data_IF_823222523485
#
_entry.id   IF_823222523485
#
_cell.length_a   1.000
_cell.length_b   1.000
_cell.length_c   1.000
_cell.angle_alpha   90.00
_cell.angle_beta   90.00
_cell.angle_gamma   90.00
#
_symmetry.space_group_name_H-M   'P 1'
#
loop_
_entity.id
_entity.type
_entity.pdbx_description
1 polymer ?
#
# COMPACT_ATOMS: atom_id res chain seq x y z
N UNK A 1 -24.94 -3.61 -39.64
CA UNK A 1 -25.43 -5.22 -38.58
C UNK A 1 -24.79 -5.00 -37.50
N UNK A 2 -23.90 -4.36 -36.85
CA UNK A 2 -22.46 -4.98 -35.84
C UNK A 2 -23.25 -4.33 -34.50
N UNK A 3 -24.02 -3.16 -34.73
CA UNK A 3 -24.30 -2.28 -32.84
C UNK A 3 -25.28 -3.31 -32.58
N UNK A 4 -26.26 -3.93 -33.23
CA UNK A 4 -27.35 -4.16 -32.43
C UNK A 4 -27.35 -5.55 -31.60
N UNK A 5 -26.73 -6.13 -31.84
CA UNK A 5 -25.95 -7.35 -31.36
C UNK A 5 -25.11 -6.93 -29.44
N UNK A 6 -24.62 -6.11 -30.00
CA UNK A 6 -23.69 -5.55 -28.73
C UNK A 6 -24.94 -4.88 -28.25
N UNK A 7 -25.70 -4.01 -28.19
CA UNK A 7 -26.94 -3.30 -27.76
C UNK A 7 -27.93 -4.88 -26.70
N UNK A 8 -27.89 -5.69 -27.60
CA UNK A 8 -28.23 -6.87 -26.96
C UNK A 8 -27.90 -7.95 -26.10
N UNK A 9 -26.83 -7.43 -25.48
CA UNK A 9 -25.43 -8.41 -25.39
C UNK A 9 -25.96 -7.34 -24.07
N UNK A 10 -25.97 -6.07 -24.43
CA UNK A 10 -25.41 -5.40 -22.78
C UNK A 10 -26.76 -5.79 -21.76
N UNK A 11 -28.25 -5.72 -22.33
CA UNK A 11 -29.25 -6.05 -22.07
C UNK A 11 -29.59 -7.01 -20.81
N UNK A 12 -29.13 -8.07 -21.92
CA UNK A 12 -29.18 -9.47 -21.37
C UNK A 12 -28.30 -9.67 -19.98
N UNK A 13 -27.06 -8.79 -19.77
CA UNK A 13 -26.59 -9.11 -18.40
C UNK A 13 -26.62 -7.44 -17.33
N UNK A 14 -27.57 -6.87 -17.76
CA UNK A 14 -27.91 -5.68 -16.63
C UNK A 14 -28.45 -6.29 -15.51
N UNK A 15 -28.97 -7.47 -15.50
CA UNK A 15 -29.38 -7.89 -13.93
C UNK A 15 -27.91 -8.83 -13.19
N UNK A 16 -27.13 -8.98 -14.09
CA UNK A 16 -25.74 -9.60 -13.57
C UNK A 16 -24.53 -8.71 -13.17
N UNK A 17 -24.43 -7.44 -14.11
CA UNK A 17 -23.94 -6.00 -13.69
C UNK A 17 -24.22 -5.67 -12.64
N UNK A 18 -25.80 -5.31 -12.07
CA UNK A 18 -25.94 -5.03 -10.99
C UNK A 18 -25.90 -5.60 -9.70
N UNK A 19 -26.30 -6.74 -9.88
CA UNK A 19 -25.92 -7.41 -8.96
C UNK A 19 -24.45 -7.69 -8.95
N UNK A 20 -23.47 -7.62 -9.22
CA UNK A 20 -22.16 -7.74 -9.35
C UNK A 20 -21.66 -6.20 -8.69
N UNK A 21 -22.66 -5.27 -9.21
CA UNK A 21 -22.12 -3.96 -8.50
C UNK A 21 -22.37 -3.90 -7.34
N UNK A 22 -23.86 -4.93 -6.56
CA UNK A 22 -24.41 -4.40 -5.57
C UNK A 22 -23.37 -5.27 -4.41
N UNK A 23 -22.85 -6.49 -4.94
CA UNK A 23 -21.85 -7.04 -4.11
C UNK A 23 -20.43 -6.64 -3.87
N UNK A 24 -20.08 -5.82 -4.91
CA UNK A 24 -18.78 -5.08 -4.72
C UNK A 24 -18.94 -3.94 -3.69
N UNK A 25 -20.35 -3.35 -3.78
CA UNK A 25 -20.48 -2.41 -2.65
C UNK A 25 -20.20 -2.89 -1.16
N UNK A 26 -21.12 -3.87 -1.44
CA UNK A 26 -21.34 -4.47 0.17
C UNK A 26 -19.86 -5.39 0.27
N UNK A 27 -19.35 -5.73 -0.32
CA UNK A 27 -17.61 -6.27 0.07
C UNK A 27 -16.81 -4.90 0.11
N UNK A 28 -16.91 -3.52 -0.08
CA UNK A 28 -16.35 -2.50 0.14
C UNK A 28 -16.75 -2.16 1.35
N UNK A 29 -18.21 -2.21 1.87
CA UNK A 29 -18.29 -1.42 3.26
C UNK A 29 -17.79 -2.92 4.64
N UNK A 30 -17.82 -4.14 4.06
CA UNK A 30 -17.20 -5.06 5.31
C UNK A 30 -15.88 -4.94 5.40
N UNK A 31 -15.07 -4.77 4.36
CA UNK A 31 -13.51 -4.21 4.65
C UNK A 31 -13.28 -2.81 5.27
N UNK A 32 -14.54 -1.92 4.76
CA UNK A 32 -14.05 -0.59 5.84
C UNK A 32 -14.99 -1.11 7.30
N UNK A 33 -15.50 -1.79 7.93
CA UNK A 33 -15.76 -2.56 9.34
C UNK A 33 -14.79 -3.16 9.79
N UNK A 34 -13.94 -4.40 9.11
CA UNK A 34 -13.00 -4.98 9.04
C UNK A 34 -11.42 -3.62 9.52
N UNK A 35 -11.74 -2.61 9.05
CA UNK A 35 -9.95 -1.89 9.08
C UNK A 35 -10.69 -1.26 10.77
N UNK A 36 -11.83 -0.85 10.69
CA UNK A 36 -12.87 0.27 12.11
C UNK A 36 -12.09 -1.01 13.25
N UNK A 37 -12.79 -2.48 12.95
CA UNK A 37 -12.50 -2.83 14.25
C UNK A 37 -11.29 -3.92 14.61
N UNK A 38 -10.40 -3.84 13.14
CA UNK A 38 -8.62 -3.98 13.78
C UNK A 38 -8.46 -2.70 13.98
N UNK A 39 -8.71 -1.28 13.69
CA UNK A 39 -8.02 -0.49 14.23
C UNK A 39 -8.56 -0.23 16.42
N UNK A 40 -10.14 -1.09 16.58
CA UNK A 40 -10.28 -1.14 17.81
C UNK A 40 -9.41 -2.07 18.72
N UNK A 41 -8.84 -3.23 18.15
CA UNK A 41 -8.26 -4.32 18.64
C UNK A 41 -6.61 -3.55 18.91
N UNK A 42 -6.07 -2.74 17.88
CA UNK A 42 -4.82 -1.92 17.87
C UNK A 42 -4.79 -1.14 19.39
N UNK A 43 -5.75 -0.59 19.49
CA UNK A 43 -6.09 0.31 20.51
C UNK A 43 -6.33 -0.03 22.12
N UNK A 44 -6.81 -1.19 21.93
CA UNK A 44 -6.98 -2.22 23.39
C UNK A 44 -6.10 -2.85 23.25
N UNK A 45 -5.17 -3.22 22.60
CA UNK A 45 -3.64 -4.15 23.00
C UNK A 45 -2.55 -3.03 23.74
N UNK A 46 -3.35 -1.97 23.22
CA UNK A 46 -1.94 -0.45 23.40
C UNK A 46 -2.39 -0.20 24.78
N UNK A 47 -3.84 -0.43 25.11
CA UNK A 47 -4.39 0.12 26.65
C UNK A 47 -3.70 -0.97 27.56
N UNK A 48 -3.72 -1.96 26.91
CA UNK A 48 -3.19 -3.27 28.28
C UNK A 48 -1.90 -3.65 28.64
N UNK A 49 -0.80 -3.21 26.85
CA UNK A 49 0.32 -2.81 27.11
C UNK A 49 0.85 -1.41 28.43
N UNK A 50 0.16 -0.80 28.27
CA UNK A 50 -0.30 0.63 29.63
C UNK A 50 -0.31 0.10 30.96
N UNK A 51 -1.51 -0.88 31.16
CA UNK A 51 -1.74 -1.35 32.25
C UNK A 51 -0.38 -2.18 32.49
N UNK A 52 -0.34 -3.09 31.51
CA UNK A 52 1.19 -3.71 32.30
C UNK A 52 2.01 -3.23 32.74
N UNK A 53 2.20 -2.32 32.20
CA UNK A 53 3.56 -1.79 32.42
C UNK A 53 3.49 -0.45 33.55
N UNK A 54 2.25 0.12 33.77
CA UNK A 54 1.67 0.47 35.16
C UNK A 54 1.72 -0.57 36.49
N UNK A 55 1.37 -1.69 35.77
CA UNK A 55 1.49 -2.42 37.30
C UNK A 55 3.18 -3.44 37.54
N UNK A 56 4.40 -2.59 36.51
CA UNK A 56 5.56 -3.07 37.04
C UNK A 56 5.77 -4.05 35.71
N UNK A 57 5.34 -4.58 34.99
CA UNK A 57 5.33 -5.91 34.12
C UNK A 57 6.46 -5.42 33.40
N UNK A 58 7.98 -6.23 33.84
CA UNK A 58 9.28 -5.61 32.92
C UNK A 58 9.66 -6.80 32.15
N UNK A 59 8.61 -7.95 32.01
CA UNK A 59 8.88 -9.03 31.08
C UNK A 59 8.81 -8.63 29.49
N UNK A 60 9.34 -9.67 28.62
CA UNK A 60 8.91 -9.60 27.25
C UNK A 60 7.57 -9.88 26.93
N UNK A 61 6.86 -8.37 26.38
CA UNK A 61 5.39 -8.80 26.19
C UNK A 61 4.97 -9.14 25.20
N UNK A 62 5.99 -9.02 23.77
CA UNK A 62 6.21 -10.14 22.34
C UNK A 62 6.40 -11.35 23.04
N UNK A 63 6.68 -12.36 23.78
CA UNK A 63 6.93 -13.50 24.03
C UNK A 63 6.17 -14.65 24.07
N UNK A 64 4.75 -14.02 24.71
CA UNK A 64 3.28 -14.66 24.72
C UNK A 64 2.92 -14.29 23.86
N UNK A 65 2.95 -13.30 22.73
CA UNK A 65 2.36 -12.59 21.65
C UNK A 65 2.36 -14.60 20.51
N UNK A 66 1.58 -15.08 19.88
CA UNK A 66 1.52 -16.06 18.81
C UNK A 66 2.17 -15.55 17.87
N UNK A 67 3.15 -16.20 17.42
CA UNK A 67 4.46 -15.58 16.55
C UNK A 67 3.54 -15.15 15.26
N UNK A 68 3.49 -14.11 15.08
CA UNK A 68 2.48 -12.89 13.93
C UNK A 68 3.26 -13.62 12.58
N UNK A 69 2.10 -13.95 11.89
CA UNK A 69 3.01 -14.69 10.05
C UNK A 69 3.48 -13.26 9.89
N UNK A 70 4.86 -13.13 9.52
CA UNK A 70 5.00 -11.95 8.61
C UNK A 70 4.57 -11.44 7.16
N UNK A 71 3.76 -10.47 7.44
CA UNK A 71 2.60 -10.01 6.54
C UNK A 71 3.69 -9.32 5.32
N UNK A 72 3.72 -10.25 4.26
CA UNK A 72 4.57 -10.10 2.87
C UNK A 72 3.46 -9.46 2.09
N UNK A 73 4.03 -7.87 1.93
CA UNK A 73 3.22 -6.81 1.38
C UNK A 73 3.54 -7.11 -0.15
N UNK A 74 4.70 -8.02 -0.33
CA UNK A 74 5.21 -7.67 -2.01
C UNK A 74 6.18 -8.96 -2.24
N UNK A 75 5.91 -9.86 -2.76
CA UNK A 75 6.82 -10.83 -3.34
C UNK A 75 8.17 -10.46 -3.55
N UNK A 76 8.78 -11.03 -4.19
CA UNK A 76 10.04 -11.06 -4.80
C UNK A 76 10.38 -10.40 -6.24
N UNK A 77 10.52 -8.91 -6.34
CA UNK A 77 10.91 -8.10 -7.42
C UNK A 77 9.64 -7.48 -7.40
N UNK A 78 8.73 -7.79 -6.92
CA UNK A 78 7.26 -6.75 -6.90
C UNK A 78 7.18 -5.31 -6.56
N UNK A 79 8.11 -5.25 -5.27
CA UNK A 79 8.40 -3.88 -5.03
C UNK A 79 8.78 -3.13 -6.05
N UNK A 80 10.10 -3.63 -6.30
CA UNK A 80 10.35 -2.99 -7.47
C UNK A 80 9.57 -2.59 -9.07
N UNK A 81 9.11 -3.21 -9.24
CA UNK A 81 8.13 -3.35 -10.55
C UNK A 81 7.00 -2.09 -10.11
N UNK A 82 6.15 -2.08 -8.65
CA UNK A 82 5.22 -1.19 -8.31
C UNK A 82 6.07 0.24 -8.58
N UNK A 83 7.26 0.27 -7.73
CA UNK A 83 7.85 1.77 -7.39
C UNK A 83 8.39 1.99 -8.99
N UNK A 84 8.98 1.19 -10.39
CA UNK A 84 8.71 1.62 -11.56
C UNK A 84 7.85 2.18 -12.02
N UNK A 85 6.42 1.31 -11.82
CA UNK A 85 5.47 1.60 -12.40
C UNK A 85 4.85 2.94 -12.07
N UNK A 86 4.94 3.48 -11.03
CA UNK A 86 4.57 4.67 -10.00
C UNK A 86 5.48 5.60 -10.66
N UNK A 87 6.30 5.64 -10.60
CA UNK A 87 7.86 6.63 -11.22
C UNK A 87 7.72 6.68 -13.35
N UNK A 88 7.16 5.88 -13.70
CA UNK A 88 6.25 5.73 -15.20
C UNK A 88 5.17 6.62 -15.43
N UNK A 89 4.05 6.41 -14.30
CA UNK A 89 2.93 7.24 -14.46
C UNK A 89 3.29 9.23 -13.98
N UNK A 90 4.17 9.19 -12.74
CA UNK A 90 4.43 10.26 -12.66
C UNK A 90 5.10 11.48 -13.83
N UNK A 91 5.06 12.26 -13.55
CA UNK A 91 4.80 13.61 -14.67
C UNK A 91 5.83 14.82 -14.23
N UNK A 92 7.04 13.97 -13.01
CA UNK A 92 7.68 15.16 -11.57
C UNK A 92 8.12 14.40 -11.25
N UNK A 93 9.57 14.42 -10.72
CA UNK A 93 10.32 13.46 -9.63
C UNK A 93 9.75 13.58 -8.62
N UNK A 94 10.10 12.42 -7.60
CA UNK A 94 8.97 12.22 -6.15
C UNK A 94 9.73 11.75 -5.42
N UNK A 95 9.53 12.15 -3.97
CA UNK A 95 9.89 12.30 -2.86
C UNK A 95 9.67 10.48 -2.38
N UNK A 96 10.73 10.01 -1.89
CA UNK A 96 11.05 8.44 -1.42
C UNK A 96 9.27 8.16 -0.57
N UNK A 97 8.99 9.39 0.25
CA UNK A 97 7.73 8.47 1.08
C UNK A 97 6.15 9.05 0.30
N UNK A 98 6.42 9.93 -1.42
CA UNK A 98 5.39 9.50 -1.77
C UNK A 98 4.99 8.68 -2.73
N UNK A 99 6.68 7.99 -3.33
CA UNK A 99 6.50 6.83 -3.98
C UNK A 99 5.77 5.62 -3.39
N UNK A 100 6.16 5.91 -1.69
CA UNK A 100 5.76 5.31 -1.01
C UNK A 100 4.19 4.78 -0.56
N UNK A 101 3.91 6.05 -0.81
CA UNK A 101 2.07 6.13 -0.29
C UNK A 101 1.51 5.70 -1.53
N UNK A 102 1.61 6.05 -2.73
CA UNK A 102 0.99 5.79 -4.21
C UNK A 102 1.52 4.10 -4.32
N UNK A 103 2.34 3.80 -3.95
CA UNK A 103 2.63 2.12 -4.03
C UNK A 103 2.11 1.19 -3.04
N UNK A 104 1.53 2.04 -1.65
CA UNK A 104 0.94 1.39 -0.96
C UNK A 104 -0.98 1.59 -1.40
N UNK A 105 -0.99 2.83 -1.78
CA UNK A 105 -2.22 2.90 -2.17
C UNK A 105 -2.83 1.90 -3.82
N UNK A 106 -1.75 2.26 -4.76
CA UNK A 106 -2.08 1.11 -5.93
C UNK A 106 -2.54 -0.40 -5.32
N UNK A 107 -2.11 -1.07 -4.13
CA UNK A 107 -2.00 -2.60 -3.95
C UNK A 107 -2.74 -2.32 -2.26
N UNK A 108 -3.75 -1.54 -3.03
CA UNK A 108 -4.80 -1.74 -1.31
C UNK A 108 -4.67 -1.48 0.16
N UNK A 109 -3.64 -1.12 0.35
CA UNK A 109 -2.62 -0.96 1.56
C UNK A 109 -3.46 0.27 1.81
N UNK A 110 -3.95 0.79 3.15
CA UNK A 110 -4.31 1.94 3.83
C UNK A 110 -3.14 2.57 4.05
N UNK A 111 -2.43 3.63 3.21
CA UNK A 111 -1.55 4.15 3.38
C UNK A 111 -1.66 5.68 4.24
N UNK A 112 -2.84 5.76 5.66
CA UNK A 112 -2.78 6.47 6.61
C UNK A 112 -2.18 5.69 7.76
N UNK A 113 -1.97 4.33 7.11
CA UNK A 113 -1.56 3.34 8.46
C UNK A 113 0.43 4.03 8.61
N UNK A 114 0.58 4.97 9.67
CA UNK A 114 1.70 5.99 10.04
C UNK A 114 3.24 4.61 10.04
N UNK A 115 2.64 3.61 10.70
CA UNK A 115 3.62 2.48 11.11
C UNK A 115 4.41 1.96 9.63
N UNK A 116 2.51 0.92 8.96
CA UNK A 116 2.66 1.14 7.93
C UNK A 116 4.01 1.84 6.53
N UNK A 117 3.48 2.83 6.57
CA UNK A 117 4.20 3.88 5.48
C UNK A 117 5.32 3.96 6.28
N UNK A 118 5.53 4.19 7.01
CA UNK A 118 7.38 4.26 7.86
C UNK A 118 7.93 3.33 7.68
N UNK A 119 7.78 1.87 7.58
CA UNK A 119 8.52 0.82 7.73
C UNK A 119 8.65 0.12 5.98
N UNK A 120 7.18 0.87 5.28
CA UNK A 120 7.21 0.62 3.85
C UNK A 120 8.15 1.84 2.79
N UNK A 121 8.80 2.97 3.46
CA UNK A 121 9.52 4.05 3.38
C UNK A 121 10.57 3.43 2.92
N UNK A 122 11.28 2.88 4.21
CA UNK A 122 12.55 2.31 4.60
C UNK A 122 12.69 1.55 3.57
N UNK A 123 11.94 0.20 3.05
CA UNK A 123 12.05 -0.73 1.97
C UNK A 123 12.05 -0.08 0.37
N UNK A 124 11.18 0.89 0.05
CA UNK A 124 11.32 1.57 -1.24
C UNK A 124 12.45 2.27 -1.39
N UNK A 125 13.03 3.25 0.01
CA UNK A 125 14.09 3.90 0.21
C UNK A 125 15.54 2.93 -0.56
N UNK A 126 15.49 1.48 0.24
CA UNK A 126 16.31 0.80 0.06
C UNK A 126 16.38 0.13 -1.86
N UNK A 127 15.02 -0.23 -2.49
CA UNK A 127 14.78 -0.55 -3.41
C UNK A 127 15.50 0.59 -4.52
N UNK A 128 14.72 1.41 -4.12
CA UNK A 128 15.39 2.92 -5.35
C UNK A 128 17.00 3.01 -5.37
N UNK A 129 17.43 3.09 -3.70
CA UNK A 129 19.01 3.07 -4.68
C UNK A 129 19.54 1.42 -4.77
N UNK A 130 19.50 0.57 -5.16
CA UNK A 130 19.51 -0.52 -6.02
C UNK A 130 19.31 -0.35 -7.41
N UNK A 131 17.67 0.48 -7.68
CA UNK A 131 17.61 0.60 -8.94
C UNK A 131 18.40 1.57 -9.72
N UNK A 132 18.53 2.82 -8.35
CA UNK A 132 19.80 4.02 -9.10
C UNK A 132 21.21 2.90 -9.39
N UNK A 133 21.56 1.88 -8.49
CA UNK A 133 23.04 1.64 -9.06
C UNK A 133 23.25 0.71 -10.31
N UNK A 134 21.28 0.18 -10.61
CA UNK A 134 21.58 -0.24 -11.58
C UNK A 134 20.96 0.50 -13.56
N UNK A 135 21.22 1.66 -12.96
CA UNK A 135 20.66 2.72 -14.39
C UNK A 135 18.85 2.83 -14.58
N UNK A 136 18.32 2.39 -13.43
CA UNK A 136 17.01 2.38 -14.14
C UNK A 136 16.67 3.96 -13.38
N UNK A 137 16.66 3.96 -12.26
CA UNK A 137 16.39 5.72 -11.47
C UNK A 137 17.14 6.14 -11.40
N UNK A 138 17.27 7.60 -11.46
CA UNK A 138 17.77 8.86 -11.01
C UNK A 138 17.63 9.52 -9.67
N UNK A 139 18.76 10.16 -9.41
CA UNK A 139 18.17 11.00 -8.19
C UNK A 139 18.76 12.37 -8.42
N UNK A 140 17.51 13.48 -7.86
CA UNK A 140 17.35 14.74 -8.46
C UNK A 140 17.39 15.63 -6.83
N UNK A 141 17.97 16.70 -6.86
CA UNK A 141 17.93 17.54 -5.75
C UNK A 141 17.04 18.14 -5.95
N UNK A 142 16.15 18.31 -5.14
CA UNK A 142 14.61 19.73 -4.80
C UNK A 142 15.90 20.72 -4.35
N UNK A 143 14.95 22.36 -4.57
CA UNK A 143 15.45 23.36 -4.14
C UNK A 143 15.76 23.07 -2.71
N UNK A 144 14.79 22.57 -1.89
CA UNK A 144 15.63 22.23 -0.21
C UNK A 144 16.31 21.45 -0.03
N UNK A 145 16.83 20.75 -1.07
CA UNK A 145 18.15 19.86 -0.83
C UNK A 145 17.35 18.34 -0.45
N UNK A 146 15.87 17.90 -0.64
CA UNK A 146 15.28 17.18 -0.52
C UNK A 146 15.70 15.95 -1.98
N UNK A 147 15.87 14.37 -1.34
CA UNK A 147 15.97 13.83 -2.76
C UNK A 147 14.70 13.18 -3.54
N UNK A 148 14.25 13.60 -4.63
CA UNK A 148 13.64 13.41 -5.52
C UNK A 148 14.23 12.34 -6.76
N UNK A 149 13.36 11.11 -7.19
CA UNK A 149 13.70 10.08 -7.91
C UNK A 149 12.92 10.41 -9.29
N UNK A 150 13.31 10.29 -10.36
CA UNK A 150 12.56 9.76 -11.87
C UNK A 150 13.00 8.84 -12.29
N UNK A 151 12.43 8.23 -13.31
CA UNK A 151 12.88 7.34 -13.79
C UNK A 151 14.08 7.70 -14.93
N UNK A 152 14.94 7.31 -15.33
CA UNK A 152 16.01 7.58 -15.87
C UNK A 152 15.57 6.94 -17.86
N UNK A 153 15.19 8.28 -18.33
CA UNK A 153 15.05 7.75 -19.74
C UNK A 153 16.17 7.87 -20.76
N UNK A 154 16.69 6.86 -21.25
CA UNK A 154 17.17 6.79 -22.34
C UNK A 154 16.96 7.61 -23.39
N UNK A 155 17.60 8.40 -24.02
CA UNK A 155 17.40 9.07 -24.90
C UNK A 155 17.40 8.75 -26.43
#
# INVERSE_FOLDING_TARGET
MTDTIRLARTETYEHTITGLLKKRADLFNEAERIRDRLAEIKNDIGAVDRVLSTLGYTGDIDAEMPRQKRHVLFGRGELTRAILDVLRCATEPMATRDIAREVLAVNEHDPRDRKLLTEHTRRVSKALRTSKASGCVVAVQDRQGGLLWKLHRQG
#
